data_IF_171002736480
#
_entry.id   IF_171002736480
#
_cell.length_a   1.000
_cell.length_b   1.000
_cell.length_c   1.000
_cell.angle_alpha   90.00
_cell.angle_beta   90.00
_cell.angle_gamma   90.00
#
_symmetry.space_group_name_H-M   'P 1'
#
loop_
_entity.id
_entity.type
_entity.pdbx_description
1 polymer ?
#
# COMPACT_ATOMS: atom_id res chain seq x y z
N UNK A 1 9.22 -4.46 -16.40
CA UNK A 1 9.31 -5.88 -16.86
C UNK A 1 8.72 -6.68 -15.72
N UNK A 2 8.09 -7.23 -16.37
CA UNK A 2 7.41 -8.67 -14.95
C UNK A 2 8.70 -9.30 -14.65
N UNK A 3 8.52 -9.46 -13.72
CA UNK A 3 9.57 -10.44 -12.65
C UNK A 3 9.24 -11.86 -12.97
N UNK A 4 9.99 -12.51 -13.52
CA UNK A 4 10.07 -13.88 -14.20
C UNK A 4 10.19 -15.00 -13.17
N UNK A 5 8.99 -15.23 -12.74
CA UNK A 5 8.81 -16.36 -10.97
C UNK A 5 8.76 -15.58 -10.22
N UNK A 6 8.04 -14.20 -10.33
CA UNK A 6 8.07 -13.28 -8.67
C UNK A 6 9.14 -12.83 -7.64
N UNK A 7 8.65 -12.15 -6.70
CA UNK A 7 9.90 -11.23 -5.91
C UNK A 7 11.06 -12.29 -5.51
N UNK A 8 10.27 -13.53 -4.80
CA UNK A 8 11.40 -14.20 -4.23
C UNK A 8 12.72 -15.13 -5.06
N UNK A 9 11.76 -15.50 -6.12
CA UNK A 9 13.22 -15.75 -7.39
C UNK A 9 13.86 -14.73 -8.14
N UNK A 10 13.70 -13.26 -7.79
CA UNK A 10 14.20 -12.18 -8.37
C UNK A 10 15.22 -11.77 -7.62
N UNK A 11 14.93 -12.17 -6.18
CA UNK A 11 15.52 -11.02 -5.07
C UNK A 11 15.79 -12.20 -4.01
N UNK A 12 15.95 -13.44 -4.24
CA UNK A 12 16.71 -14.54 -3.72
C UNK A 12 17.47 -14.31 -2.71
N UNK A 13 19.10 -13.64 -3.27
CA UNK A 13 19.90 -13.42 -2.50
C UNK A 13 19.93 -11.96 -1.78
N UNK A 14 18.47 -11.23 -2.07
CA UNK A 14 19.19 -10.39 -1.25
C UNK A 14 17.77 -10.64 0.11
N UNK A 15 17.12 -11.43 -0.03
CA UNK A 15 15.75 -11.76 0.79
C UNK A 15 15.89 -12.68 2.27
N UNK A 16 15.42 -12.37 3.12
CA UNK A 16 15.69 -13.57 4.48
C UNK A 16 15.20 -15.11 4.05
N UNK A 17 15.36 -15.54 2.65
CA UNK A 17 14.67 -17.17 2.03
C UNK A 17 16.13 -17.95 2.31
N UNK A 18 15.36 -19.14 2.47
CA UNK A 18 17.05 -20.34 1.82
C UNK A 18 17.10 -20.82 0.56
N UNK A 19 17.86 -21.58 0.34
CA UNK A 19 17.48 -22.21 -1.04
C UNK A 19 16.65 -23.33 -1.37
N UNK A 20 16.19 -23.79 -0.44
CA UNK A 20 15.00 -24.28 -0.26
C UNK A 20 13.90 -24.04 0.35
N UNK A 21 13.69 -22.55 0.85
CA UNK A 21 12.06 -22.27 0.86
C UNK A 21 11.27 -21.78 -0.22
N UNK A 22 10.45 -22.91 -0.22
CA UNK A 22 9.16 -22.78 -1.30
C UNK A 22 9.01 -21.80 -1.76
N UNK A 23 8.50 -21.34 -3.36
CA UNK A 23 8.16 -20.19 -3.33
C UNK A 23 6.96 -19.64 -3.68
N UNK A 24 5.92 -19.08 -2.73
CA UNK A 24 4.56 -18.81 -3.33
C UNK A 24 4.59 -17.71 -3.90
N UNK A 25 4.31 -17.49 -5.18
CA UNK A 25 3.93 -16.21 -5.82
C UNK A 25 2.84 -16.67 -7.08
N UNK A 26 2.07 -15.06 -6.87
CA UNK A 26 1.36 -14.92 -7.99
C UNK A 26 1.86 -13.50 -8.96
N UNK A 27 3.42 -13.66 -9.53
CA UNK A 27 4.07 -13.21 -10.13
C UNK A 27 4.11 -11.16 -9.60
N UNK A 28 4.04 -11.35 -8.43
CA UNK A 28 4.08 -9.41 -7.75
C UNK A 28 5.39 -9.23 -8.09
N UNK A 29 5.13 -7.97 -7.75
CA UNK A 29 6.57 -7.01 -8.06
C UNK A 29 6.79 -7.14 -9.72
N UNK A 30 7.74 -6.32 -9.50
CA UNK A 30 7.97 -5.43 -10.90
C UNK A 30 7.19 -4.63 -11.56
N UNK A 31 6.23 -3.69 -10.49
CA UNK A 31 5.36 -3.07 -10.74
C UNK A 31 6.15 -1.83 -11.42
N UNK A 32 4.64 -1.14 -12.30
CA UNK A 32 5.35 0.02 -13.08
C UNK A 32 5.76 1.15 -12.29
N UNK A 33 7.16 1.58 -13.35
CA UNK A 33 7.61 3.07 -12.47
C UNK A 33 7.32 3.94 -13.87
N UNK A 34 6.53 4.66 -13.61
CA UNK A 34 5.71 5.47 -14.59
C UNK A 34 6.07 7.02 -14.51
N UNK A 35 6.23 7.60 -15.67
CA UNK A 35 6.72 9.30 -15.90
C UNK A 35 5.63 9.57 -15.50
N UNK A 36 5.65 11.00 -14.91
CA UNK A 36 3.99 11.97 -14.95
C UNK A 36 4.69 12.76 -15.18
N UNK A 37 3.95 13.97 -16.30
CA UNK A 37 4.25 14.76 -17.36
C UNK A 37 3.55 15.92 -16.65
N UNK A 38 2.40 15.59 -16.11
CA UNK A 38 1.60 16.63 -15.52
C UNK A 38 2.01 17.25 -14.26
N UNK A 39 2.25 15.96 -13.46
CA UNK A 39 3.17 16.20 -11.89
C UNK A 39 4.06 16.77 -12.30
N UNK A 40 5.35 16.49 -12.98
CA UNK A 40 6.78 16.83 -13.88
C UNK A 40 6.48 18.92 -13.60
N UNK A 41 5.04 19.55 -14.57
CA UNK A 41 4.97 20.40 -15.24
C UNK A 41 4.99 21.42 -13.87
N UNK A 42 3.55 20.70 -12.74
CA UNK A 42 3.29 21.11 -11.85
C UNK A 42 4.08 21.69 -10.87
N UNK A 43 5.22 20.75 -10.19
CA UNK A 43 6.15 20.07 -9.67
C UNK A 43 7.71 20.90 -9.90
N UNK A 44 7.76 21.08 -10.84
CA UNK A 44 9.22 21.69 -11.28
C UNK A 44 10.13 20.62 -11.19
N UNK A 45 10.31 19.46 -10.83
CA UNK A 45 11.03 18.19 -10.60
C UNK A 45 10.40 16.90 -11.57
N UNK A 46 11.13 16.09 -12.07
CA UNK A 46 11.29 15.00 -12.67
C UNK A 46 10.10 14.36 -11.56
N UNK A 47 9.33 13.79 -11.50
CA UNK A 47 7.84 12.93 -11.31
C UNK A 47 7.95 11.59 -11.90
N UNK A 48 8.18 10.69 -10.94
CA UNK A 48 7.63 9.47 -11.17
C UNK A 48 6.79 8.41 -10.08
N UNK A 49 5.72 7.58 -10.99
CA UNK A 49 4.52 6.79 -10.02
C UNK A 49 5.16 5.49 -9.71
N UNK A 50 5.21 4.71 -8.78
CA UNK A 50 5.57 3.68 -8.41
C UNK A 50 4.29 2.60 -8.22
N UNK A 51 3.30 2.75 -9.50
CA UNK A 51 2.43 1.85 -8.84
C UNK A 51 2.17 0.52 -8.82
N UNK A 52 2.31 0.40 -7.10
CA UNK A 52 2.31 -0.90 -6.66
C UNK A 52 0.44 -1.20 -6.73
N UNK A 53 -0.74 -0.72 -6.90
CA UNK A 53 -1.65 -1.07 -7.23
C UNK A 53 -1.75 -1.72 -8.17
N UNK A 54 -0.38 -2.46 -9.22
CA UNK A 54 -0.45 -3.10 -10.32
C UNK A 54 -0.03 -4.62 -9.92
N UNK A 55 -0.03 -4.61 -8.79
CA UNK A 55 0.46 -6.48 -7.93
C UNK A 55 -0.83 -7.14 -8.37
N UNK A 56 -0.69 -8.50 -7.91
CA UNK A 56 -2.14 -8.90 -8.14
C UNK A 56 -3.30 -9.03 -7.69
N UNK A 57 -2.75 -7.89 -6.22
CA UNK A 57 -4.25 -8.40 -5.64
C UNK A 57 -4.94 -7.03 -5.54
N UNK A 58 -4.16 -6.47 -6.18
CA UNK A 58 -4.61 -4.62 -6.49
C UNK A 58 -3.40 -3.95 -5.05
N UNK A 59 -2.34 -4.26 -4.71
CA UNK A 59 -1.54 -3.29 -3.61
C UNK A 59 -0.44 -4.07 -3.32
N UNK A 60 0.27 -2.91 -2.88
CA UNK A 60 1.84 -3.35 -2.48
C UNK A 60 2.25 -4.80 -1.16
N UNK A 61 0.89 -4.74 -0.59
CA UNK A 61 0.96 -5.74 0.61
C UNK A 61 1.26 -6.87 -0.43
N UNK A 62 1.09 -7.20 -1.78
CA UNK A 62 1.48 -8.95 -2.39
C UNK A 62 3.21 -9.16 -1.89
N UNK A 63 4.09 -7.49 -1.82
CA UNK A 63 5.54 -7.52 -1.65
C UNK A 63 5.99 -8.41 -0.57
N UNK A 64 5.05 -8.33 0.64
CA UNK A 64 5.53 -8.45 1.93
C UNK A 64 4.55 -10.17 2.25
N UNK A 65 3.21 -10.41 1.36
CA UNK A 65 2.85 -11.30 1.18
C UNK A 65 3.39 -12.71 0.66
N UNK A 66 3.95 -12.51 -0.23
CA UNK A 66 4.57 -13.83 -0.81
C UNK A 66 5.90 -14.29 -0.13
N UNK A 67 6.85 -13.32 0.88
CA UNK A 67 7.90 -13.63 1.58
C UNK A 67 7.41 -14.43 2.53
N UNK A 68 6.14 -14.16 3.70
CA UNK A 68 5.89 -14.12 4.64
C UNK A 68 4.76 -15.74 4.44
N UNK A 69 4.27 -16.17 3.75
CA UNK A 69 4.08 -17.04 2.93
C UNK A 69 4.39 -18.44 2.86
N UNK A 70 5.35 -17.90 2.19
CA UNK A 70 6.50 -18.94 1.60
C UNK A 70 7.00 -19.15 2.82
N UNK A 71 7.17 -18.59 4.03
CA UNK A 71 8.15 -18.82 5.23
C UNK A 71 6.93 -19.56 6.15
N UNK A 72 5.81 -19.29 6.69
CA UNK A 72 5.01 -20.25 6.86
C UNK A 72 5.03 -21.43 6.81
N UNK A 73 4.60 -21.42 5.09
CA UNK A 73 4.88 -22.58 4.68
C UNK A 73 5.91 -23.49 4.82
N UNK A 74 6.67 -22.94 4.88
CA UNK A 74 8.60 -23.65 5.33
C UNK A 74 8.79 -23.99 7.07
N UNK A 75 7.72 -23.12 7.53
CA UNK A 75 7.96 -23.17 8.91
C UNK A 75 6.99 -24.81 9.17
N UNK A 76 5.83 -25.30 8.47
CA UNK A 76 5.16 -25.96 8.47
C UNK A 76 3.85 -25.57 8.77
N UNK A 77 3.75 -24.46 9.45
CA UNK A 77 2.37 -23.73 9.26
C UNK A 77 0.99 -24.14 8.57
N UNK A 78 -0.10 -24.36 9.23
CA UNK A 78 -1.31 -24.89 8.72
C UNK A 78 -2.09 -23.82 8.19
N UNK A 79 -1.83 -22.25 9.14
CA UNK A 79 -2.83 -21.29 8.66
C UNK A 79 -1.94 -19.96 8.53
N UNK A 80 -2.29 -19.04 8.28
CA UNK A 80 -1.76 -17.75 8.37
C UNK A 80 -2.88 -17.28 8.73
N UNK A 81 -2.68 -15.70 9.48
CA UNK A 81 -4.23 -15.19 10.41
C UNK A 81 -3.70 -13.61 10.47
N UNK A 82 -4.97 -13.11 10.20
CA UNK A 82 -4.58 -11.53 10.11
C UNK A 82 -5.66 -10.71 10.92
N UNK A 83 -5.54 -9.21 11.45
CA UNK A 83 -6.83 -8.70 11.30
C UNK A 83 -6.79 -7.56 11.02
N UNK A 84 -7.47 -7.57 9.51
CA UNK A 84 -7.69 -6.33 8.55
C UNK A 84 -9.28 -6.74 7.55
N UNK A 85 -9.75 -5.47 7.39
CA UNK A 85 -10.61 -5.50 6.44
C UNK A 85 -10.48 -4.94 5.19
N UNK A 86 -8.68 -4.81 4.94
CA UNK A 86 -8.49 -4.17 3.51
C UNK A 86 -7.53 -4.89 2.79
N UNK A 87 -6.50 -4.44 2.13
CA UNK A 87 -5.18 -4.98 1.58
C UNK A 87 -4.41 -5.89 1.78
N UNK A 88 -4.38 -5.98 3.34
CA UNK A 88 -4.12 -7.05 4.14
C UNK A 88 -4.44 -8.47 4.05
N UNK A 89 -5.96 -8.06 4.43
CA UNK A 89 -6.97 -9.53 4.22
C UNK A 89 -6.71 -10.33 2.77
N UNK A 90 -7.09 -9.27 2.11
CA UNK A 90 -6.49 -9.80 0.27
C UNK A 90 -5.95 -10.41 -0.01
N UNK A 91 -4.19 -9.73 0.32
CA UNK A 91 -3.35 -10.88 -0.25
C UNK A 91 -3.12 -11.69 0.74
N UNK A 92 -3.64 -11.76 2.23
CA UNK A 92 -2.62 -13.46 2.60
C UNK A 92 -3.76 -14.23 2.36
N UNK A 93 -5.42 -13.60 2.02
CA UNK A 93 -5.94 -14.98 1.60
C UNK A 93 -5.56 -15.54 0.19
N UNK A 94 -5.40 -14.47 -0.64
CA UNK A 94 -4.74 -14.85 -2.31
C UNK A 94 -3.62 -16.15 -2.14
N UNK A 95 -2.43 -15.43 -1.00
CA UNK A 95 -0.90 -16.02 -1.15
C UNK A 95 -1.04 -17.65 -0.22
N UNK A 96 -2.13 -17.50 0.71
CA UNK A 96 -2.72 -18.58 1.45
C UNK A 96 -3.46 -19.92 0.69
N UNK A 97 -4.39 -19.24 -0.40
CA UNK A 97 -5.06 -19.99 -1.24
C UNK A 97 -3.93 -21.15 -2.13
N UNK A 98 -2.91 -20.01 -2.72
CA UNK A 98 -1.52 -20.43 -3.18
C UNK A 98 -0.71 -21.21 -2.99
N UNK A 99 -0.77 -21.07 -1.50
CA UNK A 99 0.44 -22.40 -0.70
C UNK A 99 -0.42 -23.25 -0.49
N UNK A 100 -2.02 -23.38 -0.30
CA UNK A 100 -2.45 -24.37 0.23
C UNK A 100 -2.81 -24.38 1.72
N UNK A 101 -2.51 -23.32 2.25
CA UNK A 101 -2.90 -22.78 3.67
C UNK A 101 -4.12 -22.51 4.00
N UNK A 102 -4.82 -22.36 5.13
CA UNK A 102 -5.53 -21.73 5.89
C UNK A 102 -5.50 -20.39 6.14
N UNK A 103 -6.32 -19.32 5.62
CA UNK A 103 -6.46 -18.02 6.10
C UNK A 103 -7.69 -17.15 7.01
N UNK A 104 -7.45 -17.14 7.93
CA UNK A 104 -8.10 -16.36 8.93
C UNK A 104 -7.98 -15.10 9.01
N UNK A 105 -9.22 -14.59 8.57
CA UNK A 105 -9.64 -12.85 9.35
C UNK A 105 -10.11 -12.83 10.29
N UNK A 106 -9.73 -11.94 11.19
CA UNK A 106 -10.30 -11.63 12.54
C UNK A 106 -10.70 -10.30 12.43
N UNK A 107 -11.99 -9.72 12.83
CA UNK A 107 -12.66 -8.23 12.64
C UNK A 107 -13.57 -7.96 13.67
N UNK A 108 -13.72 -6.71 14.06
CA UNK A 108 -14.26 -5.93 15.45
C UNK A 108 -15.53 -6.29 14.84
N UNK A 109 -16.87 -6.69 15.20
CA UNK A 109 -18.36 -6.89 15.21
C UNK A 109 -18.53 -5.42 15.17
N UNK A 110 -19.50 -5.09 14.22
CA UNK A 110 -19.86 -3.79 13.75
C UNK A 110 -19.58 -3.58 12.01
N UNK A 111 -19.38 -2.09 11.97
CA UNK A 111 -20.04 -1.79 10.21
C UNK A 111 -18.46 -2.50 9.72
N UNK A 112 -19.21 -3.68 9.16
CA UNK A 112 -18.04 -4.40 8.16
C UNK A 112 -18.72 -3.96 6.80
N UNK A 113 -17.41 -3.24 6.09
CA UNK A 113 -17.60 -2.80 4.37
C UNK A 113 -17.53 -4.32 3.78
N UNK A 114 -18.66 -5.48 3.46
CA UNK A 114 -18.45 -6.27 3.10
C UNK A 114 -17.82 -6.11 1.54
N UNK A 115 -17.28 -5.29 0.53
CA UNK A 115 -16.92 -5.06 -0.12
C UNK A 115 -16.02 -4.96 -0.53
N UNK A 116 -14.99 -4.68 0.67
CA UNK A 116 -13.87 -4.44 1.23
C UNK A 116 -13.16 -5.98 1.59
N UNK A 117 -13.44 -7.16 2.02
CA UNK A 117 -13.75 -8.16 2.26
C UNK A 117 -14.17 -9.32 0.93
N UNK A 118 -14.66 -8.72 0.01
CA UNK A 118 -15.12 -9.59 -1.08
C UNK A 118 -13.73 -10.59 -1.49
N UNK A 119 -12.64 -9.62 -1.78
CA UNK A 119 -11.51 -10.58 -2.55
C UNK A 119 -11.15 -11.70 -1.57
N UNK A 120 -10.97 -11.45 0.00
CA UNK A 120 -10.46 -11.98 0.76
C UNK A 120 -11.69 -13.38 0.70
N UNK A 121 -12.73 -13.27 0.50
CA UNK A 121 -13.64 -14.11 0.70
C UNK A 121 -13.90 -14.81 -0.28
N UNK A 122 -13.90 -14.73 -1.20
CA UNK A 122 -13.51 -15.28 -2.41
C UNK A 122 -12.35 -16.12 -2.62
N UNK A 123 -11.39 -15.42 -2.23
CA UNK A 123 -9.75 -16.79 -1.85
C UNK A 123 -9.94 -17.34 -0.89
N UNK A 124 -11.43 -17.74 -0.09
CA UNK A 124 -11.39 -18.40 0.75
C UNK A 124 -11.01 -18.51 1.79
N UNK A 125 -11.03 -17.10 2.00
CA UNK A 125 -10.75 -16.65 3.73
C UNK A 125 -11.83 -17.09 4.50
N UNK A 126 -11.47 -17.60 6.19
CA UNK A 126 -12.36 -17.55 7.23
C UNK A 126 -12.57 -16.56 7.65
N UNK A 127 -13.37 -15.31 7.60
CA UNK A 127 -13.90 -14.14 8.22
C UNK A 127 -14.68 -14.55 9.64
N UNK A 128 -14.36 -13.94 10.42
CA UNK A 128 -15.08 -13.89 11.72
C UNK A 128 -14.93 -12.39 12.40
N UNK A 129 -15.96 -12.63 13.01
CA UNK A 129 -15.76 -11.15 13.46
C UNK A 129 -16.20 -11.17 15.17
N UNK A 130 -15.01 -10.62 16.10
CA UNK A 130 -14.99 -10.42 17.57
C UNK A 130 -15.78 -9.15 18.43
N UNK A 131 -16.11 -9.49 19.75
CA UNK A 131 -16.78 -8.44 20.00
C UNK A 131 -15.54 -7.74 20.59
N UNK A 132 -15.22 -5.71 20.44
CA UNK A 132 -14.94 -4.74 20.55
C UNK A 132 -14.04 -3.95 19.95
N UNK A 133 -13.13 -3.24 19.74
CA UNK A 133 -11.81 -2.30 18.99
C UNK A 133 -11.62 -3.61 17.86
N UNK A 134 -10.26 -2.98 17.11
CA UNK A 134 -9.71 -3.57 16.44
C UNK A 134 -8.49 -4.47 16.69
N UNK A 135 -8.08 -3.53 18.40
CA UNK A 135 -6.28 -4.20 19.03
C UNK A 135 -7.63 -5.18 19.74
N UNK A 136 -8.69 -5.27 20.50
CA UNK A 136 -9.09 -6.52 20.82
C UNK A 136 -8.93 -7.76 19.35
N UNK A 137 -9.30 -7.51 18.17
CA UNK A 137 -9.08 -8.19 17.05
C UNK A 137 -7.84 -9.07 16.57
N UNK A 138 -6.79 -7.94 16.92
CA UNK A 138 -5.33 -7.88 16.87
C UNK A 138 -4.92 -9.19 18.34
N UNK A 139 -5.37 -8.73 19.10
CA UNK A 139 -5.08 -9.51 20.31
C UNK A 139 -5.26 -11.43 20.11
N UNK A 140 -6.45 -11.23 20.01
CA UNK A 140 -7.03 -12.76 19.32
C UNK A 140 -5.87 -13.06 18.40
N UNK A 141 -5.92 -12.26 17.41
CA UNK A 141 -4.75 -12.86 16.35
C UNK A 141 -3.65 -13.52 16.85
N UNK A 142 -2.98 -12.71 17.70
CA UNK A 142 -1.74 -12.74 18.73
C UNK A 142 -1.46 -14.03 19.36
N UNK A 143 -2.69 -14.13 20.46
CA UNK A 143 -2.72 -15.44 21.06
C UNK A 143 -3.33 -16.69 19.96
N UNK A 144 -4.29 -16.52 19.08
CA UNK A 144 -4.10 -17.62 18.38
C UNK A 144 -2.83 -18.19 17.63
N UNK A 145 -1.96 -16.94 16.87
CA UNK A 145 -0.72 -17.55 16.25
C UNK A 145 0.27 -17.98 17.32
N UNK A 146 -0.05 -17.30 18.66
CA UNK A 146 1.46 -17.79 19.52
C UNK A 146 1.60 -19.52 19.62
N UNK A 147 0.83 -20.34 19.34
CA UNK A 147 0.89 -22.10 19.09
C UNK A 147 1.96 -22.51 18.17
N UNK A 148 2.05 -21.46 17.05
CA UNK A 148 2.47 -21.98 15.86
C UNK A 148 2.31 -22.70 14.71
N UNK A 149 0.72 -22.91 15.10
CA UNK A 149 -0.05 -23.94 13.96
C UNK A 149 -0.32 -22.47 13.05
N UNK A 150 0.15 -21.21 13.21
CA UNK A 150 -0.72 -20.32 12.45
C UNK A 150 0.61 -19.30 12.52
N UNK A 151 0.82 -18.46 11.30
CA UNK A 151 1.38 -17.40 11.07
C UNK A 151 0.87 -16.27 11.24
N UNK A 152 0.99 -15.34 12.24
CA UNK A 152 0.25 -13.35 12.06
C UNK A 152 1.19 -12.87 10.90
N UNK A 153 0.07 -12.43 10.18
CA UNK A 153 0.61 -11.91 8.71
C UNK A 153 0.05 -10.48 8.81
N UNK A 154 0.07 -9.61 10.11
CA UNK A 154 -0.41 -8.50 10.14
C UNK A 154 1.00 -7.21 9.90
N UNK A 155 0.96 -6.14 9.72
CA UNK A 155 2.13 -5.28 9.48
C UNK A 155 3.74 -5.42 10.39
N UNK A 156 3.39 -6.04 11.53
CA UNK A 156 4.88 -6.53 12.26
C UNK A 156 5.17 -7.64 11.81
N UNK A 157 4.87 -8.48 10.95
CA UNK A 157 5.79 -9.68 10.70
C UNK A 157 6.72 -9.22 9.92
N UNK A 158 8.21 -9.49 10.04
CA UNK A 158 9.41 -9.21 9.67
C UNK A 158 9.38 -9.47 8.26
N UNK A 159 8.85 -10.84 7.85
CA UNK A 159 9.32 -10.96 6.39
C UNK A 159 8.26 -10.39 5.70
N UNK A 160 7.19 -9.17 6.10
CA UNK A 160 6.25 -8.79 5.13
C UNK A 160 7.16 -7.65 4.94
N UNK A 161 7.63 -6.85 6.18
CA UNK A 161 9.07 -5.66 5.88
C UNK A 161 9.85 -6.21 5.31
N UNK A 162 10.49 -7.13 5.12
CA UNK A 162 11.51 -7.45 3.94
C UNK A 162 10.72 -7.90 2.52
N UNK A 163 9.91 -8.38 2.62
CA UNK A 163 9.07 -8.24 0.58
C UNK A 163 8.92 -6.65 0.29
N UNK A 164 8.86 -5.82 1.30
CA UNK A 164 8.36 -5.06 1.11
C UNK A 164 9.50 -4.19 0.27
N UNK A 165 10.53 -4.59 0.90
CA UNK A 165 12.14 -4.00 0.70
C UNK A 165 11.80 -3.51 -0.81
N UNK A 166 11.52 -4.75 -1.61
CA UNK A 166 12.05 -5.43 -3.10
C UNK A 166 11.29 -3.90 -4.56
N UNK A 167 10.63 -3.09 -3.54
CA UNK A 167 9.77 -1.89 -4.34
C UNK A 167 11.08 -0.47 -4.06
N UNK A 168 12.20 -0.60 -2.97
CA UNK A 168 13.19 0.59 -3.54
C UNK A 168 14.15 -0.06 -4.19
N UNK A 169 14.81 -1.50 -4.47
CA UNK A 169 15.76 -2.20 -5.48
C UNK A 169 14.92 -1.78 -6.46
N UNK A 170 13.98 -2.29 -7.24
CA UNK A 170 13.36 -1.95 -8.43
C UNK A 170 13.25 -0.69 -8.80
N UNK A 171 12.75 0.70 -7.75
CA UNK A 171 13.23 1.89 -8.50
C UNK A 171 14.38 1.99 -8.85
N UNK A 172 15.03 1.72 -7.94
CA UNK A 172 17.28 1.98 -7.83
C UNK A 172 17.53 1.23 -9.40
N UNK A 173 16.92 0.00 -9.30
CA UNK A 173 17.11 -0.65 -10.87
C UNK A 173 16.65 0.19 -11.73
N UNK A 174 15.44 0.72 -12.12
CA UNK A 174 14.98 1.31 -13.28
C UNK A 174 15.61 2.40 -13.39
N UNK A 175 15.89 3.94 -12.23
CA UNK A 175 16.76 4.62 -12.36
C UNK A 175 18.04 4.86 -12.23
N UNK A 176 18.91 3.91 -11.97
CA UNK A 176 20.02 3.40 -12.24
C UNK A 176 20.58 3.79 -10.76
N UNK A 177 19.64 5.21 -10.27
CA UNK A 177 20.51 5.12 -8.51
C UNK A 177 18.81 5.30 -7.85
N UNK A 178 18.99 6.17 -6.42
CA UNK A 178 17.73 6.77 -5.77
C UNK A 178 17.16 7.92 -5.97
N UNK A 179 16.48 8.02 -6.22
CA UNK A 179 15.82 9.48 -6.22
C UNK A 179 16.03 10.34 -5.42
N UNK A 180 15.93 11.47 -5.69
CA UNK A 180 16.28 13.00 -4.57
C UNK A 180 15.21 12.80 -3.51
N UNK A 181 13.94 12.45 -4.08
CA UNK A 181 12.78 12.24 -3.16
C UNK A 181 11.97 10.99 -3.16
N UNK A 182 11.60 9.91 -2.12
CA UNK A 182 10.75 8.57 -2.20
C UNK A 182 9.83 9.38 -1.09
N UNK A 183 8.25 9.67 -1.99
CA UNK A 183 6.77 9.76 -1.23
C UNK A 183 6.07 8.84 -1.22
N UNK A 184 5.64 8.64 0.29
CA UNK A 184 4.78 7.92 0.60
C UNK A 184 3.67 8.09 1.43
N UNK A 185 2.27 7.34 1.15
CA UNK A 185 1.58 7.30 2.41
C UNK A 185 1.82 6.86 3.66
N UNK A 186 1.34 7.01 4.44
CA UNK A 186 1.88 6.55 5.62
C UNK A 186 0.88 6.81 6.52
N UNK A 187 0.41 5.33 6.88
CA UNK A 187 -0.33 4.38 7.87
C UNK A 187 0.32 3.63 8.84
N UNK A 188 0.27 2.49 8.97
CA UNK A 188 1.22 1.88 9.84
C UNK A 188 2.92 1.72 10.30
N UNK A 189 3.20 2.84 9.19
CA UNK A 189 4.37 3.26 8.59
C UNK A 189 5.23 1.93 8.50
N UNK A 190 4.86 0.52 8.15
CA UNK A 190 5.70 -0.56 7.75
C UNK A 190 6.29 -0.02 6.53
N UNK A 191 5.52 0.56 5.25
CA UNK A 191 5.88 0.50 4.25
C UNK A 191 7.40 1.43 3.64
N UNK A 192 6.94 2.87 4.60
CA UNK A 192 8.43 3.80 4.81
C UNK A 192 9.57 2.84 5.23
N UNK A 193 9.08 2.24 6.86
CA UNK A 193 10.39 1.36 7.35
C UNK A 193 10.70 0.57 5.80
N UNK A 194 10.27 0.04 5.50
CA UNK A 194 10.48 -1.27 4.10
C UNK A 194 11.61 -0.44 3.20
N UNK A 195 11.12 0.67 2.56
CA UNK A 195 11.45 1.14 1.57
C UNK A 195 12.65 1.88 2.05
N UNK A 196 12.67 2.56 3.35
CA UNK A 196 14.53 3.18 3.87
C UNK A 196 15.41 1.85 4.52
N UNK A 197 15.07 1.00 4.94
CA UNK A 197 15.80 -0.21 4.82
C UNK A 197 16.13 -0.58 3.28
N UNK A 198 14.94 -1.14 2.48
CA UNK A 198 15.59 -1.35 1.10
C UNK A 198 16.51 -0.43 0.13
N UNK A 199 16.44 1.06 0.58
CA UNK A 199 17.76 1.84 -0.38
C UNK A 199 18.72 1.58 0.74
N UNK A 200 18.68 1.41 1.99
CA UNK A 200 19.99 1.46 2.95
C UNK A 200 21.26 -0.22 2.38
N UNK A 201 20.18 -1.36 1.66
CA UNK A 201 20.59 -2.40 1.60
C UNK A 201 21.85 -2.30 -0.11
N UNK A 202 21.04 -1.13 -0.73
CA UNK A 202 21.67 -0.94 -1.75
C UNK A 202 23.00 0.15 -1.63
N UNK A 203 22.81 0.70 -0.31
CA UNK A 203 24.04 2.03 -0.01
C UNK A 203 23.59 3.31 -0.85
N UNK A 204 22.02 3.30 -1.00
CA UNK A 204 21.50 4.41 -1.07
C UNK A 204 20.50 5.14 0.00
N UNK A 205 20.15 6.43 -0.34
CA UNK A 205 19.66 7.03 0.83
C UNK A 205 18.84 8.21 0.47
N UNK A 206 17.83 8.63 -0.45
CA UNK A 206 16.43 9.11 -0.87
C UNK A 206 16.63 9.60 0.73
N UNK A 207 15.94 11.12 0.19
CA UNK A 207 14.78 12.02 1.26
C UNK A 207 13.46 10.94 1.69
N UNK A 208 13.33 10.66 2.16
CA UNK A 208 12.03 10.04 2.87
C UNK A 208 11.14 10.93 3.13
N UNK A 209 9.94 10.96 2.27
CA UNK A 209 8.70 11.93 2.61
C UNK A 209 7.45 11.09 2.86
N UNK A 210 7.00 10.69 4.24
CA UNK A 210 6.34 10.31 4.45
C UNK A 210 4.86 11.09 4.76
N UNK A 211 3.41 10.70 4.27
CA UNK A 211 2.30 11.71 4.16
C UNK A 211 1.64 10.58 5.21
N UNK A 212 0.92 11.28 6.08
CA UNK A 212 -0.77 10.99 7.19
C UNK A 212 -1.58 11.93 6.44
N UNK A 213 -2.59 11.23 6.63
CA UNK A 213 -4.08 11.77 6.58
C UNK A 213 -3.90 13.01 7.89
N UNK A 214 -4.48 14.20 7.86
CA UNK A 214 -4.58 15.17 8.19
C UNK A 214 -5.54 14.64 10.18
N UNK A 215 -6.55 14.09 9.93
CA UNK A 215 -7.10 13.46 10.68
C UNK A 215 -6.53 12.09 11.15
N UNK A 216 -5.95 11.42 10.66
CA UNK A 216 -5.30 10.44 11.33
C UNK A 216 -3.51 10.53 11.28
N UNK A 217 -2.80 11.76 11.59
CA UNK A 217 -1.59 11.62 11.61
C UNK A 217 -1.15 12.16 13.18
N UNK A 218 -0.86 10.88 13.57
CA UNK A 218 -0.69 10.71 14.97
C UNK A 218 1.57 10.94 15.27
N UNK A 219 2.08 10.34 13.74
CA UNK A 219 3.44 10.65 14.02
C UNK A 219 4.03 12.22 14.08
N UNK A 220 3.18 12.74 13.06
CA UNK A 220 2.96 14.45 13.16
C UNK A 220 3.00 14.98 14.66
N UNK A 221 1.71 14.63 14.77
CA UNK A 221 1.46 15.11 16.27
C UNK A 221 1.73 14.62 17.47
N UNK A 222 2.60 13.53 17.48
CA UNK A 222 3.24 12.82 18.33
C UNK A 222 2.71 12.34 19.56
N UNK A 223 2.05 11.97 19.14
CA UNK A 223 0.86 11.26 20.30
C UNK A 223 -0.12 10.43 19.18
N UNK A 224 -0.73 9.40 19.69
CA UNK A 224 -2.04 8.51 19.56
C UNK A 224 -3.11 9.35 19.20
N UNK A 225 -4.22 8.88 17.79
CA UNK A 225 -5.31 9.48 18.03
C UNK A 225 -6.03 8.53 17.90
N UNK A 226 -6.90 8.83 18.87
CA UNK A 226 -8.07 7.51 19.04
C UNK A 226 -8.87 7.21 18.61
N UNK A 227 -9.55 8.62 17.68
CA UNK A 227 -10.70 8.10 16.70
C UNK A 227 -10.25 9.02 15.20
N UNK A 228 -9.21 8.25 14.51
CA UNK A 228 -8.96 8.90 13.09
C UNK A 228 -10.15 8.62 12.67
N UNK A 229 -9.86 9.73 11.67
CA UNK A 229 -11.05 9.98 10.32
C UNK A 229 -10.14 10.48 9.62
N UNK A 230 -10.67 9.89 8.49
CA UNK A 230 -10.25 10.16 6.82
C UNK A 230 -10.68 9.35 5.73
N UNK A 231 -10.95 9.91 4.58
CA UNK A 231 -11.36 9.69 3.55
C UNK A 231 -10.06 8.65 2.71
N UNK A 232 -8.72 8.59 3.30
CA UNK A 232 -7.72 7.75 2.64
C UNK A 232 -8.03 6.34 3.95
N UNK A 233 -8.99 5.36 3.74
CA UNK A 233 -9.07 4.75 4.75
C UNK A 233 -7.96 3.34 4.60
N UNK A 234 -7.21 3.38 4.27
CA UNK A 234 -6.13 2.21 4.27
C UNK A 234 -5.22 3.14 5.01
N UNK A 235 -4.79 4.54 5.18
CA UNK A 235 -3.78 4.55 5.90
C UNK A 235 -4.86 5.46 7.46
N UNK A 236 -5.85 5.31 7.72
CA UNK A 236 -6.48 5.55 8.68
C UNK A 236 -6.01 4.54 10.06
N UNK A 237 -5.18 4.93 10.47
CA UNK A 237 -4.46 4.36 11.47
C UNK A 237 -4.17 5.69 12.80
N UNK A 238 -4.80 5.30 13.98
CA UNK A 238 -4.37 5.93 14.63
C UNK A 238 -2.98 5.84 15.54
N UNK A 239 -2.32 4.27 15.28
CA UNK A 239 -1.45 4.40 16.61
C UNK A 239 -0.39 3.39 15.39
N UNK A 240 0.56 3.60 14.64
CA UNK A 240 1.44 3.18 13.63
C UNK A 240 2.42 1.95 14.15
N UNK A 241 2.38 0.93 14.29
CA UNK A 241 2.87 -0.54 14.30
C UNK A 241 4.56 0.32 14.29
N UNK A 242 5.10 0.35 13.26
CA UNK A 242 6.52 0.70 12.62
C UNK A 242 6.50 2.27 13.23
N UNK A 243 6.06 2.88 14.21
CA UNK A 243 6.10 4.17 14.41
C UNK A 243 7.84 4.53 14.78
N UNK A 244 8.44 4.07 15.59
CA UNK A 244 9.97 4.53 15.95
C UNK A 244 10.52 3.98 14.69
N UNK A 245 10.56 3.16 13.61
CA UNK A 245 11.38 3.06 12.29
C UNK A 245 10.96 3.62 11.24
N UNK A 246 9.96 4.40 11.45
CA UNK A 246 9.08 5.00 10.21
C UNK A 246 10.14 7.29 10.93
N UNK A 247 9.83 7.09 11.92
CA UNK A 247 10.89 8.48 12.68
C UNK A 247 12.48 8.47 12.37
N UNK A 248 12.60 7.08 12.48
CA UNK A 248 14.10 6.76 12.54
C UNK A 248 14.38 7.00 10.55
N UNK A 249 13.60 6.45 9.75
CA UNK A 249 14.02 6.71 8.42
C UNK A 249 13.58 8.14 7.93
N UNK A 250 12.63 9.08 8.72
CA UNK A 250 12.60 10.20 8.66
C UNK A 250 13.52 10.71 8.50
N UNK A 251 14.28 10.88 9.94
CA UNK A 251 15.47 11.68 10.45
C UNK A 251 16.86 11.35 9.54
N UNK A 252 17.61 9.83 9.75
CA UNK A 252 18.12 9.69 8.78
C UNK A 252 18.23 9.79 7.37
N UNK A 253 17.26 9.76 6.73
CA UNK A 253 17.26 10.21 5.15
C UNK A 253 17.42 11.51 5.40
N UNK A 254 17.24 12.75 6.63
CA UNK A 254 16.88 14.37 6.25
C UNK A 254 15.57 14.41 5.79
N UNK A 255 14.90 13.32 5.95
CA UNK A 255 12.96 13.60 5.41
C UNK A 255 12.31 14.06 5.58
N UNK A 256 11.24 14.29 5.53
CA UNK A 256 9.82 14.32 6.61
C UNK A 256 9.03 13.43 6.70
N UNK A 257 8.17 13.40 7.69
CA UNK A 257 6.76 13.08 8.28
C UNK A 257 5.36 14.51 8.30
N UNK A 258 5.07 14.57 7.23
CA UNK A 258 3.67 15.44 7.54
C UNK A 258 2.39 15.21 7.32
N UNK A 259 1.32 16.31 7.67
CA UNK A 259 -0.31 15.70 7.67
C UNK A 259 -0.22 16.81 5.80
N UNK A 260 -1.74 15.56 5.14
CA UNK A 260 -2.27 16.33 3.97
C UNK A 260 -3.75 16.23 4.56
N UNK A 261 -4.49 16.98 4.22
CA UNK A 261 -6.10 17.29 4.31
C UNK A 261 -6.65 16.40 3.30
N UNK A 262 -7.59 16.04 4.12
CA UNK A 262 -8.66 14.86 2.87
C UNK A 262 -8.92 15.95 1.10
N UNK A 263 -8.61 16.99 1.68
CA UNK A 263 -9.56 17.81 0.16
C UNK A 263 -8.38 17.99 -0.55
N UNK A 264 -6.59 17.75 -0.02
CA UNK A 264 -5.44 17.80 -0.75
C UNK A 264 -5.29 16.10 -1.32
N UNK A 265 -5.90 15.11 -0.68
CA UNK A 265 -5.92 13.48 -0.83
C UNK A 265 -6.61 13.64 -2.21
N UNK A 266 -8.38 14.09 -2.02
CA UNK A 266 -9.32 14.01 -3.23
C UNK A 266 -8.88 14.91 -4.28
N UNK A 267 -8.04 15.87 -4.57
CA UNK A 267 -7.85 16.45 -5.12
C UNK A 267 -6.42 16.25 -5.99
N UNK A 268 -5.45 15.24 -5.44
CA UNK A 268 -4.70 14.22 -6.13
C UNK A 268 -5.13 13.17 -6.56
N UNK A 269 -6.01 12.12 -6.33
CA UNK A 269 -6.71 11.65 -6.59
C UNK A 269 -7.38 11.53 -7.71
N UNK A 270 -7.84 12.79 -8.15
CA UNK A 270 -8.59 13.16 -9.16
C UNK A 270 -7.27 13.21 -10.24
N UNK A 271 -6.58 14.31 -9.75
CA UNK A 271 -5.79 14.64 -10.63
C UNK A 271 -4.46 13.72 -11.43
N UNK A 272 -4.36 12.01 -10.66
CA UNK A 272 -4.07 10.99 -10.67
C UNK A 272 -4.41 10.15 -11.87
N UNK A 273 -6.03 10.05 -12.04
CA UNK A 273 -7.01 9.65 -12.93
C UNK A 273 -7.32 10.43 -14.48
N UNK A 274 -7.29 11.48 -14.23
CA UNK A 274 -7.90 12.62 -15.29
C UNK A 274 -6.82 12.94 -15.93
N UNK A 275 -5.41 13.19 -15.39
CA UNK A 275 -4.90 13.97 -15.94
C UNK A 275 -3.75 12.83 -16.22
N UNK A 276 -3.39 11.84 -14.99
CA UNK A 276 -2.03 10.74 -15.58
C UNK A 276 -2.55 9.40 -15.95
N UNK A 277 -3.65 9.35 -15.98
CA UNK A 277 -4.67 8.34 -16.63
C UNK A 277 -3.93 7.03 -15.35
N UNK A 278 -4.10 7.21 -14.01
CA UNK A 278 -3.51 6.32 -13.62
C UNK A 278 -4.45 6.17 -12.13
N UNK A 279 -5.71 5.13 -12.38
CA UNK A 279 -6.52 4.82 -11.37
C UNK A 279 -6.11 4.43 -10.02
N UNK A 280 -5.77 5.45 -8.95
CA UNK A 280 -4.99 4.67 -7.56
C UNK A 280 -6.33 4.56 -6.57
N UNK A 281 -5.87 3.88 -5.35
CA UNK A 281 -6.66 4.12 -4.18
C UNK A 281 -6.58 5.03 -3.56
N UNK A 282 -7.68 6.58 -2.79
CA UNK A 282 -7.47 7.44 -2.00
C UNK A 282 -5.83 7.76 -1.00
N UNK A 283 -5.74 6.46 -0.47
CA UNK A 283 -4.55 6.51 0.49
C UNK A 283 -3.27 6.53 -0.53
N UNK A 284 -3.51 6.17 -1.59
CA UNK A 284 -2.19 6.32 -2.46
C UNK A 284 -2.20 7.54 -2.59
N UNK A 285 -3.14 8.55 -3.36
CA UNK A 285 -2.92 9.57 -3.59
C UNK A 285 -2.44 10.84 -2.54
N UNK A 286 -2.35 10.40 -0.89
CA UNK A 286 -1.48 11.21 0.12
C UNK A 286 -0.16 11.56 -0.38
N UNK A 287 0.93 10.32 -1.07
CA UNK A 287 2.08 10.62 -1.39
C UNK A 287 2.22 11.65 -2.51
N UNK A 288 1.24 12.11 -3.22
CA UNK A 288 0.80 12.80 -4.32
C UNK A 288 0.48 14.47 -3.97
N UNK A 289 -0.59 14.05 -3.17
CA UNK A 289 -0.61 15.57 -2.54
C UNK A 289 -0.03 15.93 -1.60
N UNK A 290 1.02 15.37 -0.79
CA UNK A 290 2.15 15.81 -0.20
C UNK A 290 3.38 16.39 -0.47
N UNK A 291 4.03 15.71 -2.53
CA UNK A 291 4.35 16.72 -2.96
C UNK A 291 4.07 17.64 -3.47
N UNK A 292 2.59 17.93 -4.21
CA UNK A 292 2.05 19.35 -4.38
C UNK A 292 2.19 20.13 -3.13
N UNK A 293 2.00 19.98 -1.65
CA UNK A 293 1.76 20.92 -0.92
C UNK A 293 2.99 21.20 -0.46
N UNK A 294 4.18 20.42 -0.39
CA UNK A 294 5.61 20.56 0.15
C UNK A 294 6.08 21.32 -0.66
N UNK A 295 5.81 20.89 -2.13
CA UNK A 295 6.73 21.41 -3.13
C UNK A 295 7.84 22.54 -3.23
N UNK A 296 7.87 23.54 -2.50
CA UNK A 296 8.75 24.45 -2.43
C UNK A 296 10.01 23.88 -1.93
N UNK A 297 10.12 22.79 -0.67
CA UNK A 297 11.08 22.37 -0.16
C UNK A 297 11.32 20.90 -0.36
N UNK A 298 11.65 20.44 -1.98
CA UNK A 298 11.94 20.04 -2.95
C UNK A 298 13.63 19.90 -3.04
N UNK A 299 14.09 19.25 -3.07
CA UNK A 299 15.85 19.05 -3.56
C UNK A 299 15.67 19.19 -4.83
N UNK A 300 16.83 18.96 -5.59
CA UNK A 300 17.36 19.02 -6.84
C UNK A 300 17.20 17.74 -7.38
N UNK A 301 16.69 16.73 -8.20
CA UNK A 301 16.78 15.65 -8.93
C UNK A 301 15.04 15.15 -8.99
N UNK A 302 14.91 13.77 -9.25
CA UNK A 302 13.48 13.18 -9.57
C UNK A 302 13.13 12.81 -8.00
N UNK A 303 11.37 12.86 -8.22
CA UNK A 303 10.90 12.48 -7.11
C UNK A 303 10.16 11.40 -7.51
N UNK A 304 10.59 10.42 -6.86
CA UNK A 304 9.20 9.00 -6.53
C UNK A 304 8.18 8.76 -5.62
N UNK A 305 7.28 9.24 -6.41
CA UNK A 305 5.53 8.55 -5.66
C UNK A 305 4.97 7.29 -5.45
N UNK A 306 4.82 6.79 -4.57
CA UNK A 306 4.17 5.17 -4.25
C UNK A 306 3.03 5.42 -4.08
N UNK A 307 2.74 4.68 -5.29
CA UNK A 307 0.77 4.43 -5.41
C UNK A 307 0.69 3.25 -4.90
N UNK A 308 0.52 3.29 -3.27
CA UNK A 308 -0.07 1.53 -2.98
C UNK A 308 -1.23 0.91 -3.08
N UNK A 309 -2.00 1.34 -3.85
CA UNK A 309 -3.13 0.00 -3.85
C UNK A 309 -3.97 0.57 -5.10
N UNK A 310 -4.53 -0.15 -6.20
CA UNK A 310 -5.45 0.36 -7.55
C UNK A 310 -6.62 0.65 -6.72
N UNK A 311 -7.51 1.70 -7.14
CA UNK A 311 -8.53 2.62 -7.27
C UNK A 311 -9.85 1.52 -6.60
N UNK A 312 -9.97 0.34 -7.51
CA UNK A 312 -10.59 -0.25 -7.07
C UNK A 312 -10.72 -1.25 -5.66
N UNK A 313 -10.02 -0.78 -5.14
CA UNK A 313 -9.50 -1.14 -3.59
C UNK A 313 -10.72 -0.43 -2.73
N UNK A 314 -10.85 0.82 -3.39
CA UNK A 314 -12.30 1.52 -2.55
C UNK A 314 -12.69 2.28 -3.78
N UNK A 315 -13.89 1.09 -4.32
CA UNK A 315 -14.89 2.13 -5.43
C UNK A 315 -15.83 2.77 -4.85
N UNK A 316 -16.23 2.47 -3.83
CA UNK A 316 -18.01 3.38 -3.42
C UNK A 316 -17.25 4.71 -2.94
N UNK A 317 -16.04 5.55 -2.77
CA UNK A 317 -15.57 6.84 -2.67
C UNK A 317 -15.45 7.36 -4.17
N UNK A 318 -15.05 6.17 -5.07
CA UNK A 318 -15.07 6.82 -6.64
C UNK A 318 -15.95 6.88 -7.34
N UNK A 319 -17.37 6.57 -6.71
CA UNK A 319 -18.99 6.28 -7.01
C UNK A 319 -19.50 7.78 -6.68
N UNK A 320 -19.11 8.38 -5.30
CA UNK A 320 -19.85 8.92 -3.98
C UNK A 320 -20.47 10.39 -4.87
N UNK A 321 -19.61 10.76 -5.75
CA UNK A 321 -19.92 12.34 -6.31
C UNK A 321 -20.08 12.00 -7.86
N UNK A 322 -20.51 10.46 -8.72
CA UNK A 322 -21.47 10.53 -9.99
C UNK A 322 -22.36 11.02 -10.19
N UNK A 323 -23.05 11.75 -10.66
CA UNK A 323 -24.13 12.67 -11.13
C UNK A 323 -24.62 10.97 -12.04
N UNK A 324 -26.28 11.11 -12.00
CA UNK A 324 -27.30 10.40 -12.59
C UNK A 324 -26.55 10.34 -14.06
N UNK A 325 -26.07 9.40 -14.66
CA UNK A 325 -25.81 9.23 -16.10
C UNK A 325 -27.03 9.53 -17.18
N UNK A 326 -26.23 10.82 -17.93
CA UNK A 326 -27.42 11.38 -18.58
C UNK A 326 -27.98 10.08 -20.26
N UNK A 327 -29.00 10.07 -20.49
CA UNK A 327 -30.10 9.40 -21.34
C UNK A 327 -30.01 10.04 -22.49
N UNK A 328 -29.57 10.13 -24.03
CA UNK A 328 -29.57 10.41 -25.05
C UNK A 328 -30.14 9.63 -26.12
N UNK A 329 -30.37 10.02 -27.44
CA UNK A 329 -31.28 9.54 -28.29
C UNK A 329 -29.91 8.70 -28.96
N UNK A 330 -30.38 6.90 -28.89
CA UNK A 330 -28.87 6.67 -29.92
C UNK A 330 -28.77 7.09 -31.52
N UNK A 331 -28.36 8.24 -31.55
CA UNK A 331 -27.58 8.63 -32.30
C UNK A 331 -26.50 9.65 -32.41
N UNK A 332 -25.75 10.15 -33.76
CA UNK A 332 -24.47 10.31 -33.39
C UNK A 332 -24.72 11.84 -33.22
N UNK A 333 -25.90 12.50 -34.01
CA UNK A 333 -26.08 14.02 -33.42
C UNK A 333 -26.37 14.28 -32.22
N UNK A 334 -26.89 13.44 -31.51
CA UNK A 334 -27.42 13.76 -30.15
C UNK A 334 -25.93 13.53 -29.09
N UNK A 335 -25.16 12.53 -29.46
CA UNK A 335 -23.77 12.69 -28.79
C UNK A 335 -22.61 13.70 -28.84
N UNK A 336 -22.96 14.31 -30.32
CA UNK A 336 -22.26 15.58 -30.41
C UNK A 336 -22.85 16.55 -29.65
N UNK A 337 -24.03 17.00 -29.79
CA UNK A 337 -24.92 17.87 -29.26
C UNK A 337 -24.59 17.46 -27.55
N UNK A 338 -24.64 16.63 -27.27
CA UNK A 338 -24.32 16.45 -25.44
C UNK A 338 -22.86 16.63 -25.32
N UNK A 339 -21.88 16.28 -26.18
CA UNK A 339 -20.47 16.44 -26.16
C UNK A 339 -20.15 17.86 -26.56
N UNK A 340 -20.97 18.85 -27.27
CA UNK A 340 -20.69 20.17 -27.66
C UNK A 340 -20.03 20.32 -28.09
N UNK A 341 -19.89 19.28 -28.93
CA UNK A 341 -18.98 19.10 -31.18
C UNK A 341 -19.86 19.82 -31.75
#
# INVERSE_FOLDING_TARGET
>A
MSTPGGLIAAYRHRLPVRATTPVITLLEGGTPLLAAPRLTARVGRPVFLKYDGANPTGSFKDRGMTVAVSKALEAGAKAVACASTGNTSASAAAYAARAGLACVVVLPAGNVALGKLAQAIRHGARVVCVEGAFDAALEVVRAFTAGGEAVLVNSLNPDRIAGQQTAAWEIVEALGEAPAVQALPVGNAGNITAYWMGYRAMGQAPRMWGFQAEGAAPIVHGAPVAHPETVATAIRIGNPASWKEAVAARDESRGIIEAVTDEQILAAYRLLAEEEGVFAEPASAASVAGVLAFRDRLPEGPVVCTLTGHGLKDPQLALRDVPDLPVIAPTPEALRSWLGW
#
